data_IF_736651900668
#
_entry.id   IF_736651900668
#
_cell.length_a   1.000
_cell.length_b   1.000
_cell.length_c   1.000
_cell.angle_alpha   90.00
_cell.angle_beta   90.00
_cell.angle_gamma   90.00
#
_symmetry.space_group_name_H-M   'P 1'
#
loop_
_entity.id
_entity.type
_entity.pdbx_description
1 polymer ?
#
# COMPACT_ATOMS: atom_id res chain seq x y z
N UNK A 1 -17.13 -6.71 7.77
CA UNK A 1 -16.84 -5.39 7.65
C UNK A 1 -17.10 -4.39 5.80
N UNK A 2 -18.02 -3.31 6.38
CA UNK A 2 -18.15 -2.67 5.20
C UNK A 2 -17.10 -2.73 3.77
N UNK A 3 -17.78 -2.33 3.03
CA UNK A 3 -16.78 -2.67 1.83
C UNK A 3 -15.80 -0.56 1.84
N UNK A 4 -14.17 -1.16 1.46
CA UNK A 4 -13.81 0.40 1.48
C UNK A 4 -14.51 1.06 -0.08
N UNK A 5 -14.92 2.60 0.24
CA UNK A 5 -15.55 2.73 -0.65
C UNK A 5 -14.36 3.40 -2.16
N UNK A 6 -14.74 3.30 -3.41
CA UNK A 6 -13.92 3.78 -4.45
C UNK A 6 -12.98 4.63 -3.99
N UNK A 7 -11.86 4.37 -4.28
CA UNK A 7 -10.31 5.88 -3.99
C UNK A 7 -10.76 6.92 -5.16
N UNK A 8 -10.00 8.11 -4.98
CA UNK A 8 -10.06 9.09 -6.11
C UNK A 8 -9.68 8.92 -6.88
N UNK A 9 -10.23 9.43 -8.29
CA UNK A 9 -8.91 9.28 -9.77
C UNK A 9 -7.54 10.05 -9.11
N UNK A 10 -6.44 9.25 -9.70
CA UNK A 10 -5.28 10.03 -9.60
C UNK A 10 -5.50 11.44 -10.35
N UNK A 11 -5.75 11.93 -11.48
CA UNK A 11 -5.96 13.28 -12.06
C UNK A 11 -7.03 14.37 -11.18
N UNK A 12 -8.09 13.77 -10.24
CA UNK A 12 -8.32 14.26 -9.08
C UNK A 12 -7.75 14.99 -7.91
N UNK A 13 -7.01 13.92 -7.66
CA UNK A 13 -5.66 13.86 -6.28
C UNK A 13 -4.98 15.19 -6.67
N UNK A 14 -4.13 15.09 -8.71
CA UNK A 14 -3.30 16.20 -9.03
C UNK A 14 -4.04 17.68 -9.13
N UNK A 15 -5.45 17.61 -9.43
CA UNK A 15 -5.84 19.22 -9.64
C UNK A 15 -6.53 19.37 -8.10
N UNK A 16 -6.70 18.69 -7.00
CA UNK A 16 -6.45 19.09 -5.55
C UNK A 16 -4.77 19.73 -5.70
N UNK A 17 -3.91 18.85 -5.57
CA UNK A 17 -2.68 19.58 -5.08
C UNK A 17 -2.08 21.52 -5.99
N UNK A 18 -2.89 20.73 -7.24
CA UNK A 18 -2.57 22.15 -8.34
C UNK A 18 -3.22 23.37 -7.86
N UNK A 19 -4.73 23.03 -7.69
CA UNK A 19 -5.11 24.28 -6.77
C UNK A 19 -4.90 25.08 -5.61
N UNK A 20 -4.24 23.71 -4.80
CA UNK A 20 -3.73 24.15 -3.34
C UNK A 20 -2.15 25.35 -3.51
N UNK A 21 -1.44 24.69 -4.61
CA UNK A 21 -0.13 25.39 -4.79
C UNK A 21 -0.49 26.51 -5.12
N UNK A 22 -1.76 26.69 -5.77
CA UNK A 22 -2.20 28.06 -6.85
C UNK A 22 -2.44 29.15 -5.42
N UNK A 23 -2.30 28.60 -4.09
CA UNK A 23 -2.97 29.46 -2.64
C UNK A 23 -4.48 29.67 -2.67
N UNK A 24 -5.28 28.56 -3.00
CA UNK A 24 -6.60 28.25 -2.64
C UNK A 24 -7.15 27.73 -1.64
N UNK A 25 -7.41 28.46 -0.67
CA UNK A 25 -8.30 27.80 0.66
C UNK A 25 -9.04 26.51 0.53
N UNK A 26 -9.14 25.75 1.31
CA UNK A 26 -9.46 23.76 1.22
C UNK A 26 -11.22 24.50 0.94
N UNK A 27 -11.31 25.32 1.57
CA UNK A 27 -13.08 25.39 0.96
C UNK A 27 -13.51 26.27 0.00
N UNK A 28 -12.50 26.38 -0.78
CA UNK A 28 -12.95 27.24 -2.02
C UNK A 28 -12.58 25.95 -3.17
N UNK A 29 -11.50 25.11 -3.13
CA UNK A 29 -10.81 23.78 -3.44
C UNK A 29 -12.63 23.12 -3.26
N UNK A 30 -13.09 22.76 -2.00
CA UNK A 30 -14.17 22.12 -1.51
C UNK A 30 -15.36 22.37 -2.83
N UNK A 31 -15.87 23.42 -2.83
CA UNK A 31 -16.95 23.73 -3.25
C UNK A 31 -16.74 23.70 -4.83
N UNK A 32 -15.57 23.75 -5.28
CA UNK A 32 -14.92 24.12 -6.67
C UNK A 32 -14.93 22.26 -6.95
N UNK A 33 -14.55 21.73 -6.35
CA UNK A 33 -14.60 20.16 -6.81
C UNK A 33 -15.74 19.35 -6.55
N UNK A 34 -16.46 20.09 -5.50
CA UNK A 34 -17.70 19.34 -4.93
C UNK A 34 -17.31 18.34 -3.74
N UNK A 35 -16.04 18.32 -3.03
CA UNK A 35 -15.75 17.29 -2.22
C UNK A 35 -15.68 17.62 -1.12
N UNK A 36 -15.51 16.70 0.26
CA UNK A 36 -15.26 17.32 1.55
C UNK A 36 -14.27 17.85 2.16
N UNK A 37 -13.76 18.81 2.55
CA UNK A 37 -12.61 19.56 3.03
C UNK A 37 -11.90 18.42 3.60
N UNK A 38 -12.36 17.56 4.60
CA UNK A 38 -11.83 16.12 5.05
C UNK A 38 -11.07 15.55 4.04
N UNK A 39 -11.42 15.44 2.86
CA UNK A 39 -10.96 14.70 1.44
C UNK A 39 -9.97 15.48 1.41
N UNK A 40 -10.04 16.84 0.68
CA UNK A 40 -9.03 17.54 0.61
C UNK A 40 -7.67 17.43 1.43
N UNK A 41 -7.77 17.61 2.34
CA UNK A 41 -6.84 17.83 3.69
C UNK A 41 -6.30 16.32 4.05
N UNK A 42 -7.01 15.15 3.99
CA UNK A 42 -5.99 14.05 3.78
C UNK A 42 -5.22 13.70 2.77
N UNK A 43 -6.02 14.38 1.20
CA UNK A 43 -4.70 13.89 -0.10
C UNK A 43 -3.39 15.00 0.40
N UNK A 44 -3.88 16.39 0.52
CA UNK A 44 -1.98 17.52 0.79
C UNK A 44 -1.74 16.75 1.59
N UNK A 45 -2.04 16.11 3.00
CA UNK A 45 -0.92 16.03 3.90
C UNK A 45 -0.76 14.71 3.79
N UNK A 46 -1.58 13.99 2.55
CA UNK A 46 -0.74 12.56 1.94
C UNK A 46 0.68 12.81 0.70
N UNK A 47 0.34 13.66 -0.07
CA UNK A 47 1.23 14.43 -0.54
C UNK A 47 2.29 15.30 0.13
N UNK A 48 2.19 15.74 1.01
CA UNK A 48 3.10 16.12 1.71
C UNK A 48 4.10 15.39 2.18
N UNK A 49 3.98 13.92 2.80
CA UNK A 49 4.31 12.84 3.69
C UNK A 49 4.52 12.11 2.20
N UNK A 50 4.55 11.95 1.24
CA UNK A 50 5.20 11.22 -0.16
C UNK A 50 5.71 11.71 -1.49
N UNK A 51 5.01 12.97 -1.23
CA UNK A 51 5.65 13.71 -2.70
C UNK A 51 4.64 13.05 -4.00
N UNK A 52 3.37 12.33 -3.71
CA UNK A 52 2.79 11.55 -4.94
C UNK A 52 1.02 11.50 -4.99
N UNK A 53 0.81 11.58 -5.78
CA UNK A 53 -0.62 11.72 -6.14
C UNK A 53 -1.32 10.16 -6.37
N UNK A 54 -0.06 9.20 -6.48
CA UNK A 54 -0.39 7.95 -7.07
C UNK A 54 -1.57 6.96 -5.82
N UNK A 55 -2.25 6.62 -6.59
CA UNK A 55 -3.01 5.05 -5.57
C UNK A 55 -2.09 4.01 -5.35
N UNK A 56 -1.51 3.95 -3.92
CA UNK A 56 -0.99 2.70 -3.86
C UNK A 56 -1.59 1.68 -3.27
N UNK A 57 -0.98 0.41 -3.74
CA UNK A 57 -1.35 -0.92 -3.16
C UNK A 57 -1.39 -1.14 -2.04
N UNK A 58 -2.46 -1.98 -1.49
CA UNK A 58 -2.20 -2.18 -0.27
C UNK A 58 -0.82 -2.96 -0.33
N UNK A 59 -0.16 -3.23 1.16
CA UNK A 59 1.07 -3.82 1.04
C UNK A 59 0.87 -5.35 1.94
N UNK A 60 -0.44 -5.45 1.72
CA UNK A 60 -1.06 -6.88 2.84
C UNK A 60 -0.16 -7.17 4.07
N UNK A 61 -0.13 -8.21 4.00
CA UNK A 61 0.10 -9.32 5.34
C UNK A 61 1.51 -9.16 4.95
N UNK A 62 2.75 -8.84 5.91
CA UNK A 62 4.28 -8.97 5.95
C UNK A 62 4.40 -10.64 5.79
N UNK A 63 5.08 -11.43 5.45
CA UNK A 63 5.45 -12.63 5.52
C UNK A 63 6.17 -13.17 6.80
N UNK A 64 5.91 -13.94 6.83
CA UNK A 64 6.65 -14.88 8.15
C UNK A 64 8.20 -15.41 7.84
N UNK A 65 8.23 -15.54 6.90
CA UNK A 65 9.58 -16.04 6.02
C UNK A 65 9.78 -15.51 5.15
N UNK A 66 11.33 -15.62 5.09
CA UNK A 66 12.51 -14.85 4.11
C UNK A 66 11.99 -15.37 2.88
N UNK A 67 12.78 -14.37 1.70
CA UNK A 67 12.76 -15.71 0.17
C UNK A 67 13.50 -16.44 0.12
N UNK A 68 14.56 -16.50 1.27
CA UNK A 68 15.91 -17.31 1.00
C UNK A 68 15.23 -18.46 1.62
N UNK A 69 14.67 -18.13 2.92
CA UNK A 69 14.01 -19.94 3.56
C UNK A 69 13.17 -20.39 3.02
N UNK A 70 12.33 -19.71 2.38
CA UNK A 70 11.00 -20.00 1.69
C UNK A 70 11.97 -21.12 0.27
N UNK A 71 12.60 -20.68 -0.50
CA UNK A 71 13.20 -21.33 -1.50
C UNK A 71 14.52 -22.59 -1.21
N UNK A 72 14.60 -22.34 0.12
CA UNK A 72 15.33 -23.71 0.61
C UNK A 72 14.35 -24.39 1.19
N UNK A 73 13.32 -24.20 2.00
CA UNK A 73 11.87 -25.16 2.06
C UNK A 73 11.87 -25.79 1.33
N UNK A 74 11.14 -24.96 -0.05
CA UNK A 74 10.78 -25.69 -1.27
C UNK A 74 12.38 -26.86 -2.13
N UNK A 75 13.34 -26.42 -1.94
CA UNK A 75 14.31 -27.44 -2.67
C UNK A 75 14.24 -28.73 -1.87
N UNK A 76 14.24 -28.73 -0.08
CA UNK A 76 14.21 -30.05 0.10
C UNK A 76 13.11 -30.24 0.21
N UNK A 77 11.89 -29.73 0.42
CA UNK A 77 10.80 -30.80 0.08
C UNK A 77 10.86 -31.20 -1.57
N UNK A 78 10.78 -30.53 -2.71
CA UNK A 78 10.76 -30.76 -3.91
C UNK A 78 12.16 -32.28 -3.94
N UNK A 79 13.45 -31.90 -3.70
CA UNK A 79 14.21 -32.65 -3.81
C UNK A 79 14.55 -34.10 -3.31
N UNK A 80 13.59 -33.98 -1.84
CA UNK A 80 13.36 -35.55 -1.63
C UNK A 80 11.78 -35.15 -0.63
N UNK A 81 10.98 -35.74 -1.78
CA UNK A 81 9.38 -36.20 -1.07
C UNK A 81 8.81 -36.50 0.13
N UNK A 82 10.15 -37.79 0.46
CA UNK A 82 10.06 -38.03 2.01
C UNK A 82 10.21 -37.42 3.21
N UNK A 83 11.38 -36.28 3.18
CA UNK A 83 11.44 -35.19 4.41
C UNK A 83 10.63 -34.82 4.75
N UNK A 84 10.51 -34.80 5.96
CA UNK A 84 9.07 -34.01 7.20
C UNK A 84 9.24 -32.91 7.24
N UNK A 85 8.21 -32.18 7.42
CA UNK A 85 8.47 -30.94 7.72
C UNK A 85 9.50 -30.66 8.72
N UNK A 86 9.52 -31.45 10.40
CA UNK A 86 10.54 -30.66 11.55
C UNK A 86 11.78 -31.16 11.03
N UNK A 87 11.84 -32.40 9.74
CA UNK A 87 13.67 -32.55 9.27
C UNK A 87 14.05 -31.16 8.35
N UNK A 88 12.89 -30.82 7.65
CA UNK A 88 13.21 -29.54 7.04
C UNK A 88 13.17 -28.28 7.91
N UNK A 89 12.43 -28.18 8.97
CA UNK A 89 12.39 -26.62 10.20
C UNK A 89 14.13 -27.33 10.66
N UNK A 90 14.60 -28.44 10.95
CA UNK A 90 15.70 -28.13 11.24
C UNK A 90 17.14 -28.02 10.54
N UNK A 91 16.85 -28.49 9.24
CA UNK A 91 17.92 -27.99 8.15
C UNK A 91 17.57 -26.42 7.82
N UNK A 92 16.49 -25.88 8.12
CA UNK A 92 16.43 -24.36 7.83
C UNK A 92 16.54 -23.38 8.37
N UNK A 93 16.30 -23.67 9.94
CA UNK A 93 17.09 -23.25 11.17
C UNK A 93 18.77 -23.26 11.44
N UNK A 94 19.19 -24.49 11.21
CA UNK A 94 20.73 -24.75 11.22
C UNK A 94 21.44 -23.48 10.36
#
# INVERSE_FOLDING_TARGET
MAPHGKELSEDLKQKIVALHKDGLGYKNIAKTLKLSCSTLSKTIQQFHRTGSTQNRSRHGRPKKLRARAQRHIQRLSFGNRLMTAASIAAEVEG
#
